data_IF_885318761756
#
_entry.id   IF_885318761756
#
_cell.length_a   1.000
_cell.length_b   1.000
_cell.length_c   1.000
_cell.angle_alpha   90.00
_cell.angle_beta   90.00
_cell.angle_gamma   90.00
#
_symmetry.space_group_name_H-M   'P 1'
#
loop_
_entity.id
_entity.type
_entity.pdbx_description
1 polymer ?
#
# COMPACT_ATOMS: atom_id res chain seq x y z
N UNK A 1 7.96 -18.62 13.92
CA UNK A 1 9.21 -19.50 13.14
C UNK A 1 9.81 -17.92 12.52
N UNK A 2 11.13 -18.10 12.17
CA UNK A 2 11.52 -16.68 10.84
C UNK A 2 10.77 -17.13 10.10
N UNK A 3 10.44 -16.40 8.87
CA UNK A 3 9.21 -16.20 7.91
C UNK A 3 10.54 -15.12 6.71
N UNK A 4 11.01 -15.95 6.16
CA UNK A 4 11.53 -15.40 4.60
C UNK A 4 11.64 -15.72 3.21
N UNK A 5 11.37 -14.50 2.33
CA UNK A 5 10.25 -14.92 0.84
C UNK A 5 11.09 -13.84 -0.08
N UNK A 6 11.73 -14.09 -0.88
CA UNK A 6 11.79 -13.55 -2.05
C UNK A 6 10.64 -13.88 -3.49
N UNK A 7 10.01 -12.67 -3.74
CA UNK A 7 9.73 -12.59 -4.83
C UNK A 7 9.94 -11.49 -6.40
N UNK A 8 9.57 -11.58 -7.08
CA UNK A 8 9.52 -11.29 -7.95
C UNK A 8 8.62 -9.57 -7.85
N UNK A 9 9.20 -8.61 -7.92
CA UNK A 9 8.63 -7.46 -7.83
C UNK A 9 7.80 -7.15 -9.23
N UNK A 10 7.53 -7.27 -10.09
CA UNK A 10 6.84 -7.59 -11.19
C UNK A 10 5.30 -8.74 -11.34
N UNK A 11 5.58 -9.66 -10.32
CA UNK A 11 4.13 -10.91 -10.04
C UNK A 11 4.54 -11.23 -8.82
N UNK A 12 4.86 -10.81 -7.44
CA UNK A 12 5.07 -10.66 -6.23
C UNK A 12 3.91 -11.92 -5.69
N UNK A 13 2.66 -12.42 -6.28
CA UNK A 13 1.95 -13.27 -5.86
C UNK A 13 2.07 -15.01 -6.75
N UNK A 14 2.32 -14.59 -7.61
CA UNK A 14 2.74 -16.10 -8.72
C UNK A 14 4.32 -16.11 -9.13
N UNK A 15 5.42 -15.34 -8.70
CA UNK A 15 6.77 -15.87 -8.96
C UNK A 15 7.23 -15.38 -7.24
N UNK A 16 8.00 -16.27 -7.01
CA UNK A 16 8.30 -16.27 -5.52
C UNK A 16 9.52 -18.01 -5.22
N UNK A 17 10.51 -17.37 -4.25
CA UNK A 17 10.60 -18.42 -3.26
C UNK A 17 10.56 -18.31 -2.28
N UNK A 18 9.86 -18.93 -1.14
CA UNK A 18 10.07 -19.28 0.09
C UNK A 18 11.59 -19.46 0.91
N UNK A 19 11.95 -19.08 1.60
CA UNK A 19 13.51 -19.36 2.19
C UNK A 19 13.18 -20.28 3.40
N UNK A 20 12.39 -21.57 3.17
CA UNK A 20 12.03 -22.51 4.47
C UNK A 20 12.85 -23.85 3.87
N UNK A 21 12.84 -24.26 4.96
CA UNK A 21 13.07 -26.39 5.43
C UNK A 21 12.35 -26.51 4.57
N UNK A 22 10.57 -26.46 4.42
CA UNK A 22 9.41 -27.30 3.81
C UNK A 22 9.67 -27.44 2.26
N UNK A 23 10.27 -25.91 2.21
CA UNK A 23 10.44 -25.94 0.33
C UNK A 23 11.49 -26.45 -0.51
N UNK A 24 12.54 -26.87 0.99
CA UNK A 24 14.22 -27.42 0.03
C UNK A 24 15.20 -26.22 -0.26
N UNK A 25 14.38 -24.77 0.28
CA UNK A 25 15.28 -23.74 -0.07
C UNK A 25 15.85 -23.12 1.70
N UNK A 26 16.86 -23.20 2.50
CA UNK A 26 17.26 -22.93 4.05
C UNK A 26 17.78 -21.86 3.78
N UNK A 27 17.36 -20.57 3.89
CA UNK A 27 18.61 -19.28 4.64
C UNK A 27 19.10 -19.10 6.08
N UNK A 28 20.28 -20.02 5.82
CA UNK A 28 20.91 -20.49 6.92
C UNK A 28 21.68 -19.16 7.59
N UNK A 29 22.04 -18.01 6.84
CA UNK A 29 22.18 -16.30 6.97
C UNK A 29 21.35 -15.66 6.26
N UNK A 30 21.13 -14.30 7.40
CA UNK A 30 20.43 -13.54 6.52
C UNK A 30 21.45 -12.03 7.53
N UNK A 31 21.67 -12.04 6.82
CA UNK A 31 23.07 -10.34 7.46
C UNK A 31 22.84 -9.49 7.13
N UNK A 32 22.71 -7.50 7.64
CA UNK A 32 22.25 -6.81 6.91
C UNK A 32 23.27 -5.86 7.47
N UNK A 33 23.89 -4.68 7.05
CA UNK A 33 24.71 -3.77 7.39
C UNK A 33 23.70 -2.72 7.80
N UNK A 34 23.85 -2.35 8.58
CA UNK A 34 23.33 -1.40 9.35
C UNK A 34 22.65 0.10 8.54
N UNK A 35 21.26 0.85 8.65
CA UNK A 35 20.78 1.90 8.07
C UNK A 35 21.95 3.04 8.36
N UNK A 36 22.84 3.78 7.53
CA UNK A 36 23.07 5.14 7.53
C UNK A 36 22.56 6.23 7.24
N UNK A 37 22.69 7.15 8.10
CA UNK A 37 22.12 8.43 7.48
C UNK A 37 23.66 9.34 7.34
N UNK A 38 23.23 9.94 5.93
CA UNK A 38 24.66 10.64 5.45
C UNK A 38 23.78 12.21 5.57
N UNK A 39 24.27 13.11 6.72
CA UNK A 39 23.93 14.42 6.68
C UNK A 39 24.82 14.96 5.59
N UNK A 40 24.08 16.05 4.81
CA UNK A 40 24.72 16.60 3.53
C UNK A 40 24.72 18.45 4.57
N UNK A 41 25.66 18.96 4.62
CA UNK A 41 26.06 20.00 5.74
C UNK A 41 26.50 21.19 4.42
N UNK A 42 25.57 22.79 4.71
CA UNK A 42 26.60 24.30 3.88
C UNK A 42 27.16 24.40 5.06
N UNK A 43 28.20 25.06 5.30
CA UNK A 43 29.27 25.51 6.11
C UNK A 43 28.42 27.43 5.97
N UNK A 44 28.14 27.80 7.10
CA UNK A 44 27.72 29.48 7.16
C UNK A 44 28.47 29.85 8.37
N UNK A 45 29.38 30.37 8.24
CA UNK A 45 29.94 31.55 9.23
C UNK A 45 29.74 30.42 10.67
N UNK A 46 31.07 29.85 10.38
CA UNK A 46 31.24 28.55 11.70
C UNK A 46 29.94 27.97 11.95
N UNK A 47 29.14 28.03 11.87
CA UNK A 47 27.83 26.91 11.84
C UNK A 47 27.64 26.23 10.90
N UNK A 48 27.57 25.11 11.28
CA UNK A 48 26.66 23.78 9.89
C UNK A 48 25.28 24.05 9.75
N UNK A 49 24.91 23.99 8.53
CA UNK A 49 23.18 23.90 8.26
C UNK A 49 23.30 22.62 7.92
N UNK A 50 22.42 21.59 8.51
CA UNK A 50 22.01 20.61 7.86
C UNK A 50 20.98 20.60 6.61
N UNK A 51 21.52 20.33 5.03
CA UNK A 51 20.39 21.19 4.23
C UNK A 51 20.42 20.07 3.22
N UNK A 52 20.88 18.61 3.78
CA UNK A 52 19.86 17.20 3.23
C UNK A 52 20.61 16.00 4.16
N UNK A 53 19.46 15.15 3.71
CA UNK A 53 19.58 13.87 5.14
C UNK A 53 19.22 13.03 3.57
N UNK A 54 20.29 12.16 3.36
CA UNK A 54 20.72 11.04 2.53
C UNK A 54 20.66 9.95 3.13
N UNK A 55 19.53 8.67 3.10
CA UNK A 55 19.22 7.47 3.57
C UNK A 55 20.50 6.52 2.77
N UNK A 56 20.86 6.22 3.45
CA UNK A 56 22.16 4.84 2.44
C UNK A 56 21.15 3.87 3.07
N UNK A 57 20.58 2.99 2.35
CA UNK A 57 19.90 1.90 2.46
C UNK A 57 20.62 0.23 2.90
N UNK A 58 20.02 -0.17 3.67
CA UNK A 58 20.79 -1.76 4.39
C UNK A 58 21.31 -2.49 2.58
N UNK A 59 22.53 -3.27 3.23
CA UNK A 59 22.49 -4.25 1.84
C UNK A 59 22.44 -5.76 2.98
N UNK A 60 21.28 -6.69 2.57
CA UNK A 60 21.17 -8.10 3.17
C UNK A 60 22.00 -8.92 2.25
N UNK A 61 23.04 -9.88 3.13
CA UNK A 61 23.76 -11.13 2.60
C UNK A 61 23.03 -12.11 2.87
N UNK A 62 22.71 -12.44 1.52
CA UNK A 62 22.13 -14.54 2.28
C UNK A 62 22.88 -15.14 2.09
N UNK A 63 22.63 -16.33 2.89
CA UNK A 63 23.29 -17.72 2.32
C UNK A 63 22.00 -18.52 2.09
N UNK A 64 22.00 -19.76 1.04
CA UNK A 64 20.70 -20.38 1.05
C UNK A 64 21.65 -21.69 0.82
N UNK A 65 20.64 -22.80 1.67
CA UNK A 65 20.92 -24.63 1.47
C UNK A 65 20.31 -24.68 0.79
N UNK A 66 20.44 -25.95 -0.04
CA UNK A 66 19.38 -26.71 -1.16
C UNK A 66 19.31 -28.03 -0.28
N UNK A 67 18.03 -28.03 0.55
CA UNK A 67 17.93 -29.36 1.02
C UNK A 67 16.85 -30.05 0.43
N UNK A 68 17.34 -31.01 -0.39
CA UNK A 68 16.86 -31.99 -0.94
C UNK A 68 17.22 -33.25 -1.56
N UNK A 69 17.02 -33.94 -1.88
CA UNK A 69 17.70 -35.20 -2.35
C UNK A 69 18.21 -35.24 -3.03
N UNK A 70 19.55 -36.01 -3.28
CA UNK A 70 20.72 -35.81 -4.63
C UNK A 70 19.94 -35.82 -6.13
N UNK A 71 19.27 -36.63 -5.95
CA UNK A 71 18.68 -36.70 -7.49
C UNK A 71 18.31 -35.47 -7.93
N UNK A 72 17.67 -34.48 -6.97
CA UNK A 72 16.27 -33.23 -7.32
C UNK A 72 17.60 -31.90 -6.86
N UNK A 73 18.33 -32.25 -6.27
CA UNK A 73 19.70 -31.46 -6.05
C UNK A 73 19.55 -29.91 -7.07
N UNK A 74 20.43 -31.13 -8.83
CA UNK A 74 20.31 -30.10 -9.76
C UNK A 74 18.83 -28.99 -10.53
N UNK A 75 17.57 -29.76 -10.21
CA UNK A 75 16.75 -29.36 -10.61
C UNK A 75 16.57 -27.93 -10.12
N UNK A 76 16.39 -28.03 -8.25
CA UNK A 76 16.19 -27.19 -7.41
C UNK A 76 17.42 -26.09 -7.64
N UNK A 77 18.43 -26.19 -8.09
CA UNK A 77 19.76 -25.43 -8.10
C UNK A 77 19.29 -24.16 -8.93
N UNK A 78 19.05 -24.89 -10.19
CA UNK A 78 18.53 -24.52 -11.60
C UNK A 78 17.30 -23.69 -10.99
N UNK A 79 16.53 -23.87 -10.71
CA UNK A 79 15.21 -23.12 -10.49
C UNK A 79 15.59 -21.85 -9.26
N UNK A 80 16.26 -21.89 -8.34
CA UNK A 80 16.79 -20.84 -7.81
C UNK A 80 17.82 -19.43 -8.25
N UNK A 81 18.75 -20.12 -9.48
CA UNK A 81 19.43 -19.22 -10.53
C UNK A 81 18.51 -18.66 -11.10
N UNK A 82 17.74 -19.11 -12.14
CA UNK A 82 16.68 -19.01 -13.40
C UNK A 82 15.79 -17.86 -12.38
N UNK A 83 15.25 -18.19 -11.17
CA UNK A 83 14.04 -17.36 -10.48
C UNK A 83 15.18 -16.14 -10.31
N UNK A 84 16.40 -16.36 -9.81
CA UNK A 84 17.49 -14.25 -9.73
C UNK A 84 17.57 -14.12 -10.92
N UNK A 85 18.12 -14.73 -11.74
CA UNK A 85 18.53 -13.98 -13.21
C UNK A 85 17.54 -13.89 -14.14
N UNK A 86 16.12 -14.11 -13.84
CA UNK A 86 14.77 -13.28 -14.25
C UNK A 86 14.25 -12.32 -13.94
N UNK A 87 14.66 -11.87 -13.03
CA UNK A 87 14.20 -10.65 -12.16
C UNK A 87 15.18 -9.72 -11.90
N UNK A 88 16.39 -10.19 -11.87
CA UNK A 88 17.62 -9.36 -11.64
C UNK A 88 17.33 -7.66 -12.41
N UNK A 89 16.51 -7.63 -13.46
CA UNK A 89 16.12 -6.59 -14.31
C UNK A 89 15.11 -5.58 -13.33
N UNK A 90 13.72 -6.85 -13.20
CA UNK A 90 12.89 -6.07 -12.70
C UNK A 90 12.85 -5.93 -11.09
N UNK A 91 14.08 -6.32 -10.08
CA UNK A 91 14.11 -6.20 -9.21
C UNK A 91 13.17 -7.14 -8.17
N UNK A 92 13.59 -7.07 -6.65
CA UNK A 92 12.54 -8.22 -5.84
C UNK A 92 12.08 -7.62 -4.95
N UNK A 93 11.07 -8.49 -3.70
CA UNK A 93 10.38 -7.59 -3.19
C UNK A 93 10.45 -8.72 -1.75
N UNK A 94 11.34 -8.39 -0.94
CA UNK A 94 12.24 -9.25 0.10
C UNK A 94 11.11 -9.60 1.10
N UNK A 95 11.11 -10.11 1.76
CA UNK A 95 9.42 -10.05 2.63
C UNK A 95 10.68 -11.39 3.81
N UNK A 96 10.03 -10.58 5.03
CA UNK A 96 10.60 -10.23 6.49
C UNK A 96 9.66 -10.45 7.23
N UNK A 97 9.62 -11.51 8.11
CA UNK A 97 9.20 -11.60 9.75
C UNK A 97 9.41 -12.65 10.35
N UNK A 98 10.56 -11.57 11.30
CA UNK A 98 11.39 -12.21 12.46
C UNK A 98 10.81 -13.23 13.45
N UNK A 99 9.22 -12.70 14.04
CA UNK A 99 8.39 -14.23 14.47
C UNK A 99 7.25 -14.41 14.13
N UNK A 100 6.36 -15.15 14.34
CA UNK A 100 5.01 -15.50 13.97
C UNK A 100 4.04 -14.32 14.62
N UNK A 101 4.19 -13.92 15.59
CA UNK A 101 3.41 -12.79 16.21
C UNK A 101 3.34 -11.52 15.39
N UNK A 102 4.70 -11.31 14.83
CA UNK A 102 4.91 -10.01 14.39
C UNK A 102 4.13 -9.72 12.84
N UNK A 103 3.97 -8.90 12.12
CA UNK A 103 3.88 -8.13 11.16
C UNK A 103 4.16 -8.67 9.91
N UNK A 104 4.08 -9.20 8.71
CA UNK A 104 5.09 -9.54 7.54
C UNK A 104 5.13 -7.71 6.69
N UNK A 105 6.22 -7.85 6.39
CA UNK A 105 6.95 -6.22 5.90
C UNK A 105 7.87 -7.03 4.86
N UNK A 106 7.68 -6.04 3.84
CA UNK A 106 8.73 -6.23 2.86
C UNK A 106 9.04 -5.01 2.11
N UNK A 107 10.57 -5.30 1.57
CA UNK A 107 11.26 -4.37 0.71
C UNK A 107 11.34 -4.14 -0.40
N UNK A 108 11.62 -3.16 -1.07
CA UNK A 108 12.15 -3.36 -2.67
C UNK A 108 13.62 -3.88 -2.56
N UNK A 109 14.47 -4.59 -3.11
CA UNK A 109 16.04 -4.68 -3.41
C UNK A 109 16.43 -4.84 -4.93
N UNK A 110 17.72 -5.08 -5.42
CA UNK A 110 18.15 -5.60 -6.45
C UNK A 110 19.12 -6.32 -6.13
N UNK A 111 19.86 -7.42 -7.14
CA UNK A 111 20.55 -7.99 -6.90
C UNK A 111 22.12 -7.55 -7.15
N UNK A 112 23.62 -7.20 -6.14
CA UNK A 112 24.30 -6.49 -6.67
C UNK A 112 24.93 -7.29 -7.06
N UNK A 113 25.15 -9.14 -6.63
CA UNK A 113 26.55 -9.30 -7.41
C UNK A 113 26.27 -10.46 -8.19
N UNK A 114 27.17 -10.87 -8.88
CA UNK A 114 26.86 -12.31 -9.42
C UNK A 114 26.95 -13.48 -8.78
N UNK A 115 25.88 -13.76 -8.73
CA UNK A 115 25.40 -15.48 -7.97
C UNK A 115 26.80 -16.20 -7.88
N UNK A 116 27.74 -16.81 -6.95
CA UNK A 116 28.30 -17.31 -6.75
C UNK A 116 28.05 -18.80 -6.46
N UNK A 117 27.81 -19.57 -7.34
CA UNK A 117 27.54 -20.91 -7.57
C UNK A 117 28.21 -22.04 -7.81
N UNK A 118 29.23 -23.12 -7.04
CA UNK A 118 29.77 -23.85 -7.09
C UNK A 118 28.68 -25.42 -6.83
N UNK A 119 29.14 -26.48 -7.45
CA UNK A 119 28.04 -27.63 -7.47
C UNK A 119 27.78 -27.99 -5.80
N UNK A 120 26.79 -28.37 -5.02
CA UNK A 120 26.90 -28.85 -3.77
C UNK A 120 27.27 -27.76 -2.43
N UNK A 121 27.16 -25.74 -2.76
CA UNK A 121 28.51 -25.32 -1.69
C UNK A 121 26.83 -24.25 -1.68
N UNK A 122 26.21 -23.80 -0.66
CA UNK A 122 25.39 -22.89 -0.78
C UNK A 122 25.90 -21.96 -1.09
N UNK A 123 24.43 -21.08 -1.70
CA UNK A 123 24.33 -19.88 -2.42
C UNK A 123 23.87 -18.92 -1.74
N UNK A 124 25.46 -18.10 -2.10
CA UNK A 124 25.74 -16.51 -1.43
C UNK A 124 25.34 -15.43 -2.81
N UNK A 125 24.18 -15.02 -2.04
CA UNK A 125 24.00 -13.41 -3.24
C UNK A 125 23.73 -12.19 -1.85
N UNK A 126 23.97 -10.85 -2.47
CA UNK A 126 23.81 -9.82 -2.12
C UNK A 126 22.81 -8.55 -2.28
N UNK A 127 21.46 -8.42 -1.97
CA UNK A 127 20.29 -7.83 -1.89
C UNK A 127 20.93 -6.53 -1.88
N UNK A 128 20.58 -5.23 -2.39
CA UNK A 128 20.61 -3.74 -2.18
C UNK A 128 19.25 -3.38 -1.42
N UNK A 129 18.67 -3.09 -0.52
CA UNK A 129 17.60 -2.29 -0.57
C UNK A 129 17.24 -0.95 -1.40
N UNK A 130 16.39 -1.00 -1.91
CA UNK A 130 15.85 0.52 -2.69
C UNK A 130 14.63 1.33 -2.34
N UNK A 131 13.64 0.58 -1.43
CA UNK A 131 12.73 1.02 -0.63
C UNK A 131 12.78 1.15 0.92
N UNK A 132 12.09 1.69 1.81
CA UNK A 132 11.33 1.43 3.05
C UNK A 132 10.97 0.15 3.21
N UNK A 133 10.81 -0.38 4.29
CA UNK A 133 9.91 -1.58 4.55
C UNK A 133 8.47 -1.33 5.04
N UNK A 134 7.98 -1.36 4.09
CA UNK A 134 6.13 -1.70 3.70
C UNK A 134 5.43 -2.76 4.63
N UNK A 135 4.57 -2.05 5.43
CA UNK A 135 3.93 -2.97 6.17
C UNK A 135 2.51 -3.41 5.37
N UNK A 136 1.36 -4.05 5.91
CA UNK A 136 0.17 -4.60 5.06
C UNK A 136 -0.31 -3.61 4.03
N UNK A 137 -0.67 -3.87 3.37
CA UNK A 137 -1.30 -2.39 2.89
C UNK A 137 -3.16 -2.78 3.48
N UNK A 138 -3.28 -1.64 4.01
CA UNK A 138 -4.64 -1.02 4.61
C UNK A 138 -5.69 -0.46 3.90
N UNK A 139 -6.70 -0.66 3.95
CA UNK A 139 -7.99 -0.51 2.75
C UNK A 139 -9.41 0.34 4.03
N UNK A 140 -9.34 1.20 3.92
CA UNK A 140 -10.80 2.30 5.12
C UNK A 140 -11.47 2.43 4.18
N UNK A 141 -12.72 2.25 4.53
CA UNK A 141 -14.30 2.23 3.89
C UNK A 141 -14.76 3.32 4.40
N UNK A 142 -15.84 4.38 3.64
CA UNK A 142 -16.96 5.12 4.22
C UNK A 142 -17.66 5.02 2.98
N UNK A 143 -19.00 4.89 3.36
CA UNK A 143 -20.06 5.57 2.74
C UNK A 143 -21.01 6.97 3.14
N UNK A 144 -20.27 7.73 1.94
CA UNK A 144 -21.54 9.22 2.43
C UNK A 144 -22.45 8.97 2.26
N UNK A 145 -23.41 9.43 3.27
CA UNK A 145 -24.71 9.65 3.14
C UNK A 145 -25.69 10.71 4.15
N UNK A 146 -25.89 11.56 3.28
CA UNK A 146 -26.47 12.62 3.68
C UNK A 146 -28.03 12.09 4.99
N UNK A 147 -28.46 12.74 6.01
CA UNK A 147 -28.53 12.29 6.89
C UNK A 147 -30.39 11.53 6.42
N UNK A 148 -30.93 11.59 5.26
CA UNK A 148 -31.57 11.49 4.79
C UNK A 148 -31.60 9.77 4.65
N UNK A 149 -31.52 8.65 5.26
CA UNK A 149 -31.69 7.61 4.92
C UNK A 149 -33.07 7.36 4.28
N UNK A 150 -32.76 7.10 2.47
CA UNK A 150 -34.21 6.96 1.93
C UNK A 150 -34.14 4.91 2.21
N UNK A 151 -35.22 4.76 2.12
CA UNK A 151 -35.96 3.77 2.67
C UNK A 151 -36.15 2.00 2.85
N UNK A 152 -34.61 2.08 1.89
CA UNK A 152 -33.90 1.08 1.66
C UNK A 152 -32.40 0.69 2.33
N UNK A 153 -32.31 1.57 3.16
CA UNK A 153 -30.81 1.10 3.77
C UNK A 153 -31.20 0.80 5.92
N UNK A 154 -30.91 -0.03 5.94
CA UNK A 154 -30.83 -0.23 7.69
C UNK A 154 -29.37 -0.04 8.07
N UNK A 155 -29.41 0.70 9.10
CA UNK A 155 -28.12 0.82 9.71
C UNK A 155 -28.28 0.59 11.28
N UNK A 156 -27.43 -0.72 11.85
CA UNK A 156 -27.09 -1.25 12.72
C UNK A 156 -26.21 -0.42 13.21
N UNK A 157 -26.27 -0.24 14.48
CA UNK A 157 -25.17 0.47 15.77
C UNK A 157 -24.40 -1.15 16.97
N UNK A 158 -23.56 -1.86 16.68
CA UNK A 158 -22.92 -2.00 17.93
C UNK A 158 -21.91 -1.93 18.34
N UNK A 159 -21.06 -2.20 19.55
CA UNK A 159 -19.97 -2.17 20.48
C UNK A 159 -19.01 -1.43 19.45
N UNK A 160 -19.19 -2.15 18.18
CA UNK A 160 -17.64 -2.09 17.21
C UNK A 160 -18.03 -0.70 16.30
N UNK A 161 -19.39 -0.52 15.69
CA UNK A 161 -19.37 0.27 14.77
C UNK A 161 -20.84 0.25 14.29
N UNK A 162 -20.79 1.15 13.11
CA UNK A 162 -22.52 1.33 12.07
C UNK A 162 -22.39 0.27 10.79
N UNK A 163 -23.16 -0.39 10.97
CA UNK A 163 -23.34 -1.61 9.59
C UNK A 163 -24.51 -1.06 9.25
N UNK A 164 -24.15 -0.75 7.53
CA UNK A 164 -25.55 -0.76 6.70
C UNK A 164 -25.91 -2.24 5.97
N UNK A 165 -27.21 -2.33 5.47
CA UNK A 165 -27.99 -3.10 4.80
C UNK A 165 -28.50 -3.02 3.95
N UNK A 166 -28.25 -3.17 2.28
CA UNK A 166 -28.42 -2.39 1.31
C UNK A 166 -29.35 -3.47 0.86
N UNK A 167 -31.13 -3.37 0.39
CA UNK A 167 -31.58 -4.35 0.09
C UNK A 167 -31.73 -4.24 -1.81
N UNK A 168 -31.01 -5.18 -2.60
CA UNK A 168 -30.92 -5.10 -3.70
C UNK A 168 -31.38 -6.14 -4.21
N UNK A 169 -32.33 -5.84 -5.48
CA UNK A 169 -33.48 -7.13 -5.70
C UNK A 169 -32.35 -7.02 -7.33
N UNK A 170 -32.37 -8.37 -7.32
CA UNK A 170 -30.89 -8.28 -8.41
C UNK A 170 -32.48 -9.07 -9.78
N UNK A 171 -33.03 -9.03 -10.04
CA UNK A 171 -34.12 -8.85 -11.47
C UNK A 171 -33.87 -10.34 -12.38
N UNK A 172 -31.91 -10.51 -12.67
CA UNK A 172 -31.55 -11.62 -13.24
C UNK A 172 -32.12 -13.42 -12.52
N UNK A 173 -32.21 -13.20 -11.11
CA UNK A 173 -32.16 -14.67 -10.39
C UNK A 173 -33.32 -14.97 -10.02
N UNK A 174 -34.63 -14.35 -10.57
CA UNK A 174 -36.02 -14.06 -10.09
C UNK A 174 -36.26 -13.72 -8.38
N UNK A 175 -36.64 -12.73 -8.15
CA UNK A 175 -37.00 -12.25 -6.40
C UNK A 175 -36.34 -12.70 -5.48
N UNK A 176 -34.77 -12.51 -5.79
CA UNK A 176 -34.12 -13.03 -4.58
C UNK A 176 -33.43 -11.79 -3.92
N UNK A 177 -34.20 -11.35 -2.58
CA UNK A 177 -33.44 -10.07 -1.92
C UNK A 177 -32.06 -10.34 -1.86
N UNK A 178 -30.96 -10.07 -2.04
CA UNK A 178 -29.62 -10.35 -1.51
C UNK A 178 -29.59 -9.06 -0.53
N UNK A 179 -28.79 -9.49 0.97
CA UNK A 179 -28.55 -8.44 1.77
C UNK A 179 -27.27 -8.37 1.40
N UNK A 180 -26.31 -7.30 1.48
CA UNK A 180 -25.35 -6.87 1.57
C UNK A 180 -25.21 -6.41 2.62
N UNK A 181 -24.01 -7.32 3.57
CA UNK A 181 -23.51 -6.60 5.11
C UNK A 181 -22.36 -5.80 4.37
N UNK A 182 -22.53 -4.40 4.87
CA UNK A 182 -21.28 -3.68 4.74
C UNK A 182 -20.53 -4.19 6.11
N UNK A 183 -19.41 -4.40 6.53
CA UNK A 183 -18.71 -4.61 7.64
C UNK A 183 -18.70 -3.14 8.02
N UNK A 184 -19.37 -1.42 8.72
CA UNK A 184 -18.75 -0.72 8.96
C UNK A 184 -19.33 0.73 8.06
N UNK A 185 -20.66 1.12 7.87
CA UNK A 185 -20.74 1.80 7.60
C UNK A 185 -20.14 3.53 8.01
N UNK A 186 -19.16 3.56 8.38
CA UNK A 186 -18.77 5.32 8.61
C UNK A 186 -18.78 6.31 7.54
N UNK A 187 -19.39 7.40 8.39
CA UNK A 187 -19.37 8.72 7.45
C UNK A 187 -17.73 8.76 7.45
N UNK A 188 -17.09 8.11 7.87
CA UNK A 188 -15.62 8.97 8.22
C UNK A 188 -14.69 7.66 8.11
N UNK A 189 -14.10 7.49 7.03
CA UNK A 189 -12.69 6.61 6.53
C UNK A 189 -11.66 6.58 7.91
N UNK A 190 -11.23 5.97 8.90
CA UNK A 190 -10.55 5.92 10.10
C UNK A 190 -9.24 5.66 9.57
N UNK A 191 -8.42 6.47 9.80
CA UNK A 191 -6.76 5.54 9.04
C UNK A 191 -5.68 6.02 10.18
N UNK A 192 -5.08 4.81 11.04
CA UNK A 192 -3.60 4.95 11.49
C UNK A 192 -2.72 4.86 11.13
N UNK A 193 -1.45 5.72 11.08
CA UNK A 193 -0.69 5.35 10.72
C UNK A 193 0.29 5.35 12.30
N UNK A 194 0.81 4.26 12.59
CA UNK A 194 1.98 4.08 13.24
C UNK A 194 3.58 3.96 12.75
N UNK A 195 3.44 4.01 11.96
CA UNK A 195 4.98 4.54 11.11
C UNK A 195 5.58 5.99 11.96
N UNK A 196 6.43 6.26 11.80
CA UNK A 196 7.63 7.51 12.15
C UNK A 196 7.34 8.26 10.58
N UNK A 197 7.54 7.62 9.97
CA UNK A 197 7.33 8.41 8.08
C UNK A 197 5.95 8.70 8.40
N UNK A 198 6.15 10.05 7.12
CA UNK A 198 4.92 10.48 6.53
C UNK A 198 4.27 9.66 5.21
N UNK A 199 2.96 8.96 5.06
CA UNK A 199 2.74 8.16 4.59
C UNK A 199 1.56 8.40 3.17
N UNK A 200 1.63 8.03 2.15
CA UNK A 200 1.09 8.60 1.10
C UNK A 200 -0.41 7.91 1.16
N UNK A 201 -1.49 8.83 0.82
CA UNK A 201 -2.98 8.21 0.95
C UNK A 201 -3.38 7.89 -0.77
N UNK A 202 -3.67 6.79 -1.19
CA UNK A 202 -4.33 6.59 -2.27
C UNK A 202 -6.27 6.45 -1.69
N UNK A 203 -6.94 7.33 -2.42
CA UNK A 203 -8.03 8.09 -2.35
C UNK A 203 -8.93 7.29 -3.87
N UNK A 204 -9.94 6.54 -3.20
CA UNK A 204 -11.38 6.38 -4.36
C UNK A 204 -12.32 6.87 -4.49
N UNK A 205 -12.89 7.43 -4.94
CA UNK A 205 -14.32 7.93 -4.66
C UNK A 205 -15.64 7.75 -5.86
N UNK A 206 -16.24 6.75 -5.83
CA UNK A 206 -16.94 5.87 -6.73
C UNK A 206 -18.10 6.73 -6.99
N UNK A 207 -18.96 7.05 -7.82
CA UNK A 207 -19.96 7.57 -8.84
C UNK A 207 -21.13 6.75 -8.43
N UNK A 208 -21.89 7.71 -8.21
CA UNK A 208 -22.77 8.56 -8.92
C UNK A 208 -22.29 9.73 -7.89
N UNK A 209 -21.57 11.06 -8.16
CA UNK A 209 -21.32 11.97 -7.38
C UNK A 209 -21.05 13.12 -8.00
N UNK A 210 -21.40 14.38 -7.28
CA UNK A 210 -21.20 16.26 -8.49
C UNK A 210 -19.94 17.25 -7.49
N UNK A 211 -18.84 17.33 -8.12
CA UNK A 211 -18.55 17.83 -7.02
C UNK A 211 -17.50 17.71 -6.00
N UNK A 212 -17.22 16.18 -5.86
CA UNK A 212 -16.68 15.71 -4.27
C UNK A 212 -15.76 16.34 -3.79
N UNK A 213 -15.88 16.87 -2.31
CA UNK A 213 -14.88 17.77 -1.01
C UNK A 213 -14.37 15.94 -0.67
N UNK A 214 -13.13 16.13 -0.97
CA UNK A 214 -12.55 15.30 0.88
C UNK A 214 -11.33 16.43 1.65
N UNK A 215 -11.89 16.12 2.57
CA UNK A 215 -11.17 16.68 3.89
C UNK A 215 -10.67 15.58 4.87
N UNK A 216 -9.23 15.70 5.33
CA UNK A 216 -8.24 15.19 6.00
C UNK A 216 -8.80 15.82 7.36
N UNK A 217 -8.92 14.89 8.31
CA UNK A 217 -9.08 15.33 9.93
C UNK A 217 -8.08 14.84 10.65
N UNK A 218 -7.03 15.09 11.64
CA UNK A 218 -6.66 15.06 13.05
C UNK A 218 -7.67 14.07 13.61
N UNK A 219 -7.54 12.86 14.52
CA UNK A 219 -8.70 12.76 15.31
C UNK A 219 -8.63 13.41 16.48
N UNK A 220 -10.09 13.53 16.74
CA UNK A 220 -10.75 14.73 17.63
C UNK A 220 -10.41 16.09 17.54
N UNK A 221 -9.97 16.24 16.09
CA UNK A 221 -10.40 17.96 15.70
C UNK A 221 -11.38 18.22 14.89
N UNK A 222 -12.11 19.19 15.02
CA UNK A 222 -12.99 19.65 14.37
C UNK A 222 -12.80 20.44 13.21
N UNK A 223 -11.32 20.86 12.50
CA UNK A 223 -11.33 21.48 11.57
C UNK A 223 -10.39 20.49 10.44
N UNK A 224 -10.59 20.46 9.10
CA UNK A 224 -9.78 19.95 8.22
C UNK A 224 -8.42 20.30 8.46
N UNK A 225 -7.91 19.00 8.27
CA UNK A 225 -6.45 19.74 8.38
C UNK A 225 -5.81 20.08 6.48
N UNK A 226 -6.45 19.49 6.03
CA UNK A 226 -6.32 19.91 4.55
C UNK A 226 -7.89 19.50 3.97
N UNK A 227 -8.29 20.08 2.62
CA UNK A 227 -9.35 20.07 2.10
C UNK A 227 -9.26 20.13 0.36
N UNK A 228 -9.49 19.36 -0.59
CA UNK A 228 -9.67 19.06 -1.89
C UNK A 228 -10.76 19.28 -2.10
N UNK A 229 -11.53 20.31 -3.11
CA UNK A 229 -12.73 20.08 -4.32
C UNK A 229 -12.18 19.79 -5.37
N UNK A 230 -13.17 18.42 -5.76
CA UNK A 230 -12.54 18.32 -7.51
C UNK A 230 -13.91 18.59 -8.42
N UNK A 231 -13.51 19.33 -9.47
CA UNK A 231 -14.39 19.94 -10.54
C UNK A 231 -15.05 18.43 -11.17
N UNK A 232 -15.79 17.67 -11.08
CA UNK A 232 -16.52 16.75 -11.92
C UNK A 232 -17.56 16.30 -11.47
N UNK A 233 -18.56 15.52 -12.61
CA UNK A 233 -19.43 14.65 -12.47
C UNK A 233 -19.62 13.20 -12.44
N UNK A 234 -19.13 12.66 -11.50
CA UNK A 234 -18.60 10.69 -11.81
C UNK A 234 -19.81 10.19 -11.56
N UNK A 235 -19.95 9.60 -13.07
CA UNK A 235 -21.23 8.89 -13.48
C UNK A 235 -21.28 7.57 -12.75
N UNK A 236 -22.58 6.71 -12.67
CA UNK A 236 -22.26 5.65 -11.55
C UNK A 236 -21.58 4.54 -12.02
N UNK A 237 -20.71 3.53 -11.39
CA UNK A 237 -19.93 3.02 -11.80
C UNK A 237 -18.50 3.52 -12.18
N UNK A 238 -18.32 4.51 -12.53
CA UNK A 238 -16.60 5.31 -12.63
C UNK A 238 -16.14 5.89 -11.23
N UNK A 239 -15.11 6.07 -11.20
CA UNK A 239 -14.39 6.49 -10.05
C UNK A 239 -13.20 7.78 -10.19
N UNK A 240 -12.92 8.61 -9.55
CA UNK A 240 -11.95 9.38 -8.82
C UNK A 240 -10.75 8.78 -8.29
N UNK A 241 -9.52 8.61 -9.03
CA UNK A 241 -8.76 8.53 -7.92
C UNK A 241 -7.67 9.11 -7.67
N UNK A 242 -7.32 9.73 -6.54
CA UNK A 242 -6.85 10.71 -6.16
C UNK A 242 -4.81 9.67 -5.53
N UNK A 243 -4.50 9.92 -6.52
CA UNK A 243 -2.90 8.89 -6.15
C UNK A 243 -2.09 9.67 -5.43
N UNK A 244 -1.72 9.96 -3.81
CA UNK A 244 -0.86 10.69 -3.49
C UNK A 244 0.88 10.50 -3.57
N UNK A 245 1.13 9.28 -4.06
CA UNK A 245 2.62 8.70 -3.65
C UNK A 245 2.98 9.39 -5.11
N UNK A 246 4.49 9.36 -4.58
CA UNK A 246 5.57 10.37 -5.06
C UNK A 246 5.84 9.58 -6.48
N UNK A 247 6.01 8.74 -6.97
CA UNK A 247 6.42 8.20 -8.49
C UNK A 247 4.61 8.21 -9.44
N UNK A 248 3.47 8.15 -8.59
CA UNK A 248 2.55 7.87 -9.53
C UNK A 248 1.22 9.22 -8.77
N UNK A 249 1.49 10.54 -8.37
CA UNK A 249 0.73 11.14 -7.97
C UNK A 249 0.22 12.00 -9.10
N UNK A 250 -1.43 12.17 -9.19
CA UNK A 250 -2.08 12.37 -9.95
C UNK A 250 -3.82 12.36 -9.39
N UNK A 251 -4.66 13.58 -10.01
CA UNK A 251 -5.98 12.78 -10.07
C UNK A 251 -6.44 12.42 -11.41
N UNK A 252 -6.95 11.37 -11.33
CA UNK A 252 -7.31 10.81 -12.28
C UNK A 252 -9.00 10.10 -12.19
N UNK A 253 -9.92 10.36 -13.55
CA UNK A 253 -11.31 9.82 -13.62
C UNK A 253 -11.11 8.77 -14.54
N UNK A 254 -11.41 7.73 -13.86
CA UNK A 254 -11.41 6.33 -14.53
C UNK A 254 -13.08 5.97 -15.01
N UNK A 255 -13.50 5.65 -16.62
CA UNK A 255 -14.25 5.42 -16.79
C UNK A 255 -13.79 3.96 -17.00
N UNK A 256 -14.99 3.21 -16.11
CA UNK A 256 -15.08 1.50 -15.80
C UNK A 256 -15.67 0.73 -16.73
N UNK A 257 -16.49 1.21 -17.82
CA UNK A 257 -16.74 0.72 -18.93
C UNK A 257 -15.60 0.38 -19.84
N UNK A 258 -15.12 1.67 -20.22
CA UNK A 258 -14.02 1.72 -21.08
C UNK A 258 -12.47 1.51 -20.75
N UNK A 259 -12.42 1.54 -19.38
CA UNK A 259 -10.89 1.60 -18.77
C UNK A 259 -9.93 2.55 -19.33
N UNK A 260 -10.57 3.78 -19.86
CA UNK A 260 -9.95 5.25 -20.42
C UNK A 260 -9.56 6.17 -18.55
N UNK A 261 -8.61 6.72 -18.53
CA UNK A 261 -8.06 7.18 -17.67
C UNK A 261 -8.04 8.76 -17.74
N UNK A 262 -8.71 9.44 -17.52
CA UNK A 262 -8.16 11.23 -18.40
C UNK A 262 -7.69 11.62 -16.79
N UNK A 263 -7.19 12.79 -16.85
CA UNK A 263 -5.98 13.32 -15.99
C UNK A 263 -7.27 14.75 -15.46
N UNK A 264 -7.50 14.95 -14.22
CA UNK A 264 -8.08 15.80 -13.33
C UNK A 264 -7.80 16.86 -12.68
N UNK A 265 -6.03 16.79 -12.86
CA UNK A 265 -5.52 17.45 -11.94
C UNK A 265 -5.94 18.96 -12.26
N UNK A 266 -5.81 19.67 -13.51
CA UNK A 266 -6.63 21.13 -13.60
C UNK A 266 -7.86 21.40 -12.95
N UNK A 267 -8.65 20.31 -12.46
CA UNK A 267 -10.43 20.49 -12.48
C UNK A 267 -10.01 20.45 -10.79
N UNK A 268 -9.42 21.15 -9.91
CA UNK A 268 -9.11 20.93 -8.80
C UNK A 268 -9.69 22.41 -8.24
N UNK A 269 -9.57 22.98 -6.90
CA UNK A 269 -9.48 23.69 -6.00
C UNK A 269 -8.30 23.94 -5.51
N UNK A 270 -7.40 24.89 -5.98
CA UNK A 270 -6.04 24.76 -5.72
C UNK A 270 -6.10 25.77 -4.27
N UNK A 271 -6.80 26.59 -4.15
CA UNK A 271 -6.79 27.50 -2.84
C UNK A 271 -6.37 26.97 -1.69
N UNK A 272 -6.42 26.03 -1.34
CA UNK A 272 -6.78 25.55 -0.12
C UNK A 272 -5.31 24.14 -0.16
N UNK A 273 -4.19 24.68 -0.61
CA UNK A 273 -3.29 23.23 -0.14
C UNK A 273 -2.64 22.47 -1.51
N UNK A 274 -1.63 21.56 -0.99
CA UNK A 274 -1.59 20.62 -2.27
C UNK A 274 -2.53 19.93 -2.21
N UNK A 275 -3.34 19.29 -3.81
CA UNK A 275 -4.23 18.21 -4.33
C UNK A 275 -4.00 16.74 -3.30
N UNK A 276 -2.79 16.69 -2.63
CA UNK A 276 -2.47 15.46 -2.47
C UNK A 276 -2.16 15.15 -0.80
N UNK A 277 -2.39 13.88 -0.16
CA UNK A 277 -2.67 13.44 0.97
C UNK A 277 -1.92 12.71 1.95
N UNK A 278 -1.09 13.69 2.87
CA UNK A 278 -0.47 12.82 3.36
C UNK A 278 -0.32 12.85 4.73
N UNK A 279 -0.05 12.00 5.79
CA UNK A 279 -0.34 11.45 7.51
C UNK A 279 0.74 11.20 7.96
N UNK A 280 1.26 12.08 8.74
CA UNK A 280 2.39 11.47 9.47
C UNK A 280 1.90 10.59 10.49
N UNK A 281 2.99 10.21 11.93
CA UNK A 281 2.18 8.97 12.86
C UNK A 281 1.05 9.72 13.57
N UNK A 282 0.33 9.31 13.61
CA UNK A 282 -1.30 9.07 14.50
C UNK A 282 -2.25 8.56 13.57
N UNK A 283 -3.61 9.11 14.08
CA UNK A 283 -5.23 8.81 14.15
C UNK A 283 -5.60 9.53 13.59
N UNK A 284 -6.18 9.65 12.12
CA UNK A 284 -6.87 9.92 11.16
C UNK A 284 -8.15 9.82 10.64
N UNK A 285 -8.73 11.14 10.06
CA UNK A 285 -10.48 9.78 9.26
C UNK A 285 -10.17 11.23 8.29
N UNK A 286 -11.00 10.75 7.46
CA UNK A 286 -11.40 11.36 5.92
C UNK A 286 -12.74 11.26 6.03
N UNK A 287 -13.50 12.52 5.55
CA UNK A 287 -14.49 12.63 5.08
C UNK A 287 -14.59 13.05 3.67
N UNK A 288 -16.13 12.53 2.65
CA UNK A 288 -15.95 13.05 1.08
C UNK A 288 -17.24 12.91 1.46
N UNK A 289 -17.43 14.62 0.46
CA UNK A 289 -18.88 14.91 0.46
C UNK A 289 -19.33 15.47 -0.62
N UNK A 290 -20.52 15.51 -1.21
CA UNK A 290 -20.26 16.12 -2.67
C UNK A 290 -21.48 17.13 -2.92
N UNK A 291 -21.34 18.04 -4.06
CA UNK A 291 -22.94 19.30 -3.71
C UNK A 291 -24.01 18.44 -4.20
N UNK A 292 -24.04 17.05 -4.72
CA UNK A 292 -25.34 16.78 -4.95
C UNK A 292 -26.17 15.77 -4.11
N UNK A 293 -25.37 15.82 -2.42
CA UNK A 293 -25.91 14.71 -1.59
C UNK A 293 -26.30 13.46 -2.18
N UNK A 294 -25.50 13.07 -2.90
CA UNK A 294 -25.83 11.72 -3.48
C UNK A 294 -24.76 10.57 -2.21
N UNK A 295 -25.38 9.66 -2.03
CA UNK A 295 -25.00 8.44 -1.74
C UNK A 295 -23.93 7.68 -2.91
N UNK A 296 -22.48 7.73 -2.02
CA UNK A 296 -21.42 7.51 -2.87
C UNK A 296 -20.64 6.46 -2.35
N UNK A 297 -19.92 5.64 -2.07
CA UNK A 297 -18.82 4.94 -1.97
C UNK A 297 -17.18 5.54 -1.97
N UNK A 298 -16.35 5.93 -1.15
CA UNK A 298 -15.18 5.93 -0.98
C UNK A 298 -14.31 5.24 -0.31
N UNK A 299 -13.09 4.79 -1.04
CA UNK A 299 -12.04 3.44 -0.42
C UNK A 299 -10.66 4.52 -0.34
N UNK A 300 -10.48 4.42 1.30
CA UNK A 300 -8.95 5.21 1.19
C UNK A 300 -7.92 3.60 1.39
N UNK A 301 -7.00 4.03 0.46
CA UNK A 301 -6.24 2.95 0.31
C UNK A 301 -4.36 3.64 0.97
N UNK A 302 -3.64 3.11 1.58
CA UNK A 302 -2.60 3.65 2.47
C UNK A 302 -1.60 2.27 3.12
N UNK A 303 -0.46 2.74 3.07
CA UNK A 303 0.28 1.26 3.70
C UNK A 303 1.64 2.00 4.43
N UNK A 304 2.17 1.83 5.76
CA UNK A 304 2.86 2.07 6.44
C UNK A 304 4.37 1.35 6.14
N UNK A 305 4.87 2.74 6.31
CA UNK A 305 6.61 2.96 5.78
C UNK A 305 7.27 2.58 6.92
N UNK A 306 8.50 1.76 7.12
CA UNK A 306 9.37 1.60 8.57
C UNK A 306 10.71 1.92 7.73
N UNK A 307 11.17 2.36 8.73
CA UNK A 307 13.38 3.30 8.11
C UNK A 307 13.70 1.92 8.75
N UNK A 308 13.08 1.07 9.70
CA UNK A 308 13.67 -0.14 10.39
C UNK A 308 12.55 -1.34 10.28
N UNK A 309 13.52 -2.71 10.24
CA UNK A 309 12.40 -3.58 10.84
C UNK A 309 13.57 -4.62 11.08
#
# INVERSE_FOLDING_TARGET
>A
MRYLKLASDKNPTTDFIELNDFNGFLCTSFQSTGISRELEFLPINNVRLVVGNKLNFKKYSLTIEILTKYSEYEAKHKDLINFLDRNKKNGFRLYYRPYDNMELKYCLCSIETSVKTEKMQPIVFTLTQNSLWFGEQKTSKTVYNNEDLNDNVFAFKDDNGYYSASFSVDKNIGNYYCIEFFNGVSTKATIVNNSYNEIPLNIRIYGECVNPTVSLFVKNEEKPIRELQIFANVSKGDYIEINSTIINNGILYIDNNTKNKYDYSSKVNNDKGSPYFYIENGEYYIIVKDDANNVFLTEVVYQEEYSEW
#
